data_IF_385039420588
#
_entry.id   IF_385039420588
#
_cell.length_a   1.000
_cell.length_b   1.000
_cell.length_c   1.000
_cell.angle_alpha   90.00
_cell.angle_beta   90.00
_cell.angle_gamma   90.00
#
_symmetry.space_group_name_H-M   'P 1'
#
loop_
_entity.id
_entity.type
_entity.pdbx_description
1 polymer ?
#
# COMPACT_ATOMS: atom_id res chain seq x y z
N UNK A 1 8.92 -8.17 8.62
CA UNK A 1 8.07 -8.09 6.77
C UNK A 1 8.62 -6.56 6.19
N UNK A 2 9.32 -6.78 5.33
CA UNK A 2 9.59 -5.48 4.41
C UNK A 2 8.22 -5.45 3.63
N UNK A 3 7.11 -4.76 4.17
CA UNK A 3 6.15 -4.05 2.75
C UNK A 3 6.80 -3.29 1.65
N UNK A 4 6.50 -3.64 0.71
CA UNK A 4 7.72 -2.86 -0.58
C UNK A 4 6.65 -2.99 -1.77
N UNK A 5 6.47 -1.87 -2.60
CA UNK A 5 5.23 -1.95 -3.36
C UNK A 5 6.77 -1.64 -4.29
N UNK A 6 6.55 -2.37 -5.47
CA UNK A 6 7.55 -3.11 -6.81
C UNK A 6 6.53 -2.57 -7.58
N UNK A 7 7.44 -1.67 -8.50
CA UNK A 7 6.77 -1.44 -9.56
C UNK A 7 7.90 -1.84 -10.77
N UNK A 8 8.00 -2.08 -12.13
CA UNK A 8 9.02 -2.73 -13.42
C UNK A 8 8.16 -1.60 -14.65
N UNK A 9 9.07 -1.32 -14.79
CA UNK A 9 8.83 -0.73 -16.37
C UNK A 9 9.53 -1.16 -17.52
N UNK A 10 9.38 -1.64 -18.80
CA UNK A 10 10.71 -2.00 -19.64
C UNK A 10 9.87 -1.47 -20.67
N UNK A 11 10.83 -0.88 -21.24
CA UNK A 11 10.20 -0.44 -22.96
C UNK A 11 10.48 -1.91 -24.12
N UNK A 12 9.49 -2.30 -24.74
CA UNK A 12 9.71 -3.33 -25.43
C UNK A 12 10.12 -3.18 -26.52
N UNK A 13 9.53 -2.06 -27.16
CA UNK A 13 9.81 -1.26 -28.45
C UNK A 13 9.92 0.03 -28.45
N UNK A 14 10.40 0.16 -29.28
CA UNK A 14 10.96 1.40 -29.57
C UNK A 14 11.96 2.66 -28.50
N UNK A 15 10.86 3.52 -28.24
CA UNK A 15 11.32 4.53 -27.54
C UNK A 15 10.55 4.53 -26.88
N UNK A 16 10.69 4.80 -25.27
CA UNK A 16 9.21 5.28 -24.22
C UNK A 16 10.09 6.70 -22.93
N UNK A 17 9.77 8.07 -23.31
CA UNK A 17 9.52 8.84 -22.46
C UNK A 17 8.52 8.03 -21.32
N UNK A 18 9.30 8.27 -20.38
CA UNK A 18 8.86 8.08 -18.65
C UNK A 18 8.92 9.25 -17.81
N UNK A 19 7.69 9.62 -17.22
CA UNK A 19 7.87 10.28 -16.16
C UNK A 19 7.25 9.78 -14.93
N UNK A 20 7.82 9.51 -13.57
CA UNK A 20 7.62 9.42 -12.14
C UNK A 20 7.12 10.48 -11.65
N UNK A 21 5.93 10.41 -10.81
CA UNK A 21 5.57 11.63 -10.22
C UNK A 21 5.20 10.86 -8.86
N UNK A 22 5.77 11.15 -7.74
CA UNK A 22 5.85 9.82 -6.32
C UNK A 22 5.25 11.46 -5.26
N UNK A 23 3.65 11.71 -4.84
CA UNK A 23 3.64 12.83 -4.25
C UNK A 23 3.01 11.75 -2.58
N UNK A 24 4.18 11.23 -1.65
CA UNK A 24 4.01 10.36 -0.39
C UNK A 24 3.81 11.60 0.85
N UNK A 25 2.36 11.50 1.27
CA UNK A 25 2.24 12.08 2.55
C UNK A 25 2.02 10.98 3.46
N UNK A 26 3.60 10.45 4.39
CA UNK A 26 3.51 9.17 5.59
C UNK A 26 2.52 9.97 6.34
N UNK A 27 1.84 8.98 7.73
CA UNK A 27 0.93 9.57 9.08
C UNK A 27 -0.45 9.80 8.16
N UNK A 28 -0.76 9.44 6.86
CA UNK A 28 -2.20 10.06 6.30
C UNK A 28 -1.80 11.75 6.05
N UNK A 29 -0.60 12.17 5.92
CA UNK A 29 -0.60 13.83 5.91
C UNK A 29 -0.83 14.63 7.53
N UNK A 30 -1.07 13.79 8.69
CA UNK A 30 -0.81 14.26 9.97
C UNK A 30 0.17 15.41 10.21
N UNK A 31 0.91 15.23 9.60
CA UNK A 31 2.42 16.18 9.41
C UNK A 31 2.83 16.44 8.41
N UNK A 32 3.90 17.72 7.60
CA UNK A 32 4.10 18.26 6.57
C UNK A 32 4.78 17.53 6.90
N UNK A 33 5.36 16.84 5.47
CA UNK A 33 7.18 15.61 4.84
C UNK A 33 8.06 16.86 4.02
N UNK A 34 9.00 15.72 4.16
CA UNK A 34 10.24 16.35 3.91
C UNK A 34 10.92 15.19 3.08
N UNK A 35 11.93 15.65 2.14
CA UNK A 35 12.36 14.41 1.29
C UNK A 35 13.44 15.04 1.46
N UNK A 36 14.89 13.82 0.96
CA UNK A 36 15.94 14.50 0.30
C UNK A 36 16.48 12.76 -0.28
N UNK A 37 17.30 13.62 -1.51
CA UNK A 37 17.69 12.32 -2.34
C UNK A 37 18.84 11.63 -1.83
N UNK A 38 19.01 9.98 -1.98
CA UNK A 38 20.56 9.55 -1.97
C UNK A 38 20.69 8.72 -3.26
N UNK A 39 21.92 8.07 -2.76
CA UNK A 39 22.41 7.38 -4.06
C UNK A 39 22.96 8.28 -5.17
N UNK A 40 23.65 8.77 -5.06
CA UNK A 40 23.93 9.57 -6.56
C UNK A 40 22.25 10.18 -7.20
N UNK A 41 21.25 10.56 -6.40
CA UNK A 41 19.90 10.61 -7.23
C UNK A 41 18.86 9.26 -7.86
N UNK A 42 19.51 8.22 -7.03
CA UNK A 42 18.90 7.13 -7.91
C UNK A 42 17.84 6.54 -6.58
N UNK A 43 18.02 7.37 -5.43
CA UNK A 43 16.96 6.76 -4.40
C UNK A 43 16.24 8.07 -3.72
N UNK A 44 15.41 7.89 -2.51
CA UNK A 44 15.06 9.39 -1.75
C UNK A 44 14.31 8.62 -0.39
N UNK A 45 14.60 9.08 0.37
CA UNK A 45 13.76 8.97 1.97
C UNK A 45 12.67 10.07 1.97
N UNK A 46 11.83 9.72 2.43
CA UNK A 46 10.62 10.80 2.60
C UNK A 46 10.31 10.49 4.15
N UNK A 47 10.11 11.72 4.65
CA UNK A 47 9.34 11.13 6.13
C UNK A 47 8.38 12.28 6.38
N UNK A 48 8.02 11.93 7.54
CA UNK A 48 6.34 12.47 7.92
C UNK A 48 5.67 12.17 8.98
N UNK A 49 6.21 13.15 10.34
CA UNK A 49 6.01 12.45 11.75
C UNK A 49 7.23 11.51 12.11
N UNK A 50 6.06 10.35 12.33
CA UNK A 50 6.90 8.74 12.81
C UNK A 50 7.00 7.76 11.86
N UNK A 51 6.65 8.19 10.47
CA UNK A 51 6.70 7.18 9.60
C UNK A 51 7.73 7.35 8.44
N UNK A 52 8.19 7.01 7.78
CA UNK A 52 9.62 7.51 6.77
C UNK A 52 9.44 6.39 5.38
N UNK A 53 9.42 7.20 4.75
CA UNK A 53 9.68 5.86 3.17
C UNK A 53 11.33 6.49 2.94
N UNK A 54 11.10 4.38 2.17
CA UNK A 54 12.58 5.12 1.20
C UNK A 54 12.17 4.16 -0.28
N UNK A 55 12.36 5.04 -1.03
CA UNK A 55 12.54 4.79 -2.29
C UNK A 55 14.06 4.78 -2.99
N UNK A 56 14.46 3.57 -3.44
CA UNK A 56 15.45 2.63 -4.39
C UNK A 56 14.86 2.90 -5.98
N UNK A 57 16.10 3.53 -6.81
CA UNK A 57 15.26 3.29 -7.96
C UNK A 57 16.55 2.95 -9.27
N UNK A 58 16.18 1.41 -9.88
CA UNK A 58 17.25 0.61 -10.40
C UNK A 58 17.03 0.48 -11.94
N UNK A 59 18.29 0.30 -12.26
CA UNK A 59 18.13 0.29 -14.10
C UNK A 59 19.00 1.90 -14.51
N UNK A 60 18.98 2.68 -13.53
CA UNK A 60 19.49 4.43 -14.18
C UNK A 60 20.54 4.45 -14.82
N UNK A 61 21.49 3.23 -14.50
CA UNK A 61 23.42 3.37 -14.56
C UNK A 61 23.18 2.88 -16.72
N UNK A 62 22.30 1.87 -16.72
CA UNK A 62 22.16 1.61 -18.36
C UNK A 62 21.19 2.26 -19.29
N UNK A 63 20.64 3.56 -18.69
CA UNK A 63 19.88 4.89 -19.77
C UNK A 63 21.07 5.69 -19.89
N UNK A 64 20.52 6.02 -21.27
CA UNK A 64 21.46 7.50 -21.77
C UNK A 64 21.06 9.11 -21.00
N UNK A 65 20.05 8.91 -20.08
CA UNK A 65 19.24 10.24 -19.32
C UNK A 65 18.76 9.42 -18.21
N UNK A 66 18.85 9.89 -16.83
CA UNK A 66 18.08 9.97 -15.97
C UNK A 66 18.08 10.84 -14.82
N UNK A 67 17.36 11.44 -14.86
CA UNK A 67 17.21 12.69 -13.62
C UNK A 67 16.01 12.49 -12.23
N UNK A 68 16.18 12.93 -11.47
CA UNK A 68 15.41 12.61 -10.48
C UNK A 68 15.63 14.26 -9.60
N UNK A 69 14.42 15.11 -9.31
CA UNK A 69 14.42 16.07 -8.85
C UNK A 69 13.33 16.30 -7.11
N UNK A 70 13.35 16.98 -6.37
CA UNK A 70 12.16 17.30 -5.16
C UNK A 70 11.42 18.82 -5.76
N UNK A 71 10.66 18.68 -5.62
CA UNK A 71 10.09 19.52 -6.00
C UNK A 71 8.65 20.35 -5.07
N UNK A 72 8.66 21.37 -4.17
CA UNK A 72 8.05 21.74 -3.71
C UNK A 72 7.76 22.84 -3.25
N UNK A 73 6.10 22.86 -3.61
CA UNK A 73 5.53 24.61 -3.35
C UNK A 73 5.61 25.05 -2.22
N UNK A 74 5.65 26.47 -2.49
CA UNK A 74 5.56 26.86 -1.27
C UNK A 74 4.43 27.14 -0.29
N UNK A 75 3.17 26.81 -1.23
CA UNK A 75 1.72 26.82 -0.54
C UNK A 75 1.97 24.82 -0.08
N UNK A 76 2.62 23.92 -0.66
CA UNK A 76 2.13 22.54 -0.42
C UNK A 76 3.14 22.45 1.04
N UNK A 77 2.65 21.27 1.65
CA UNK A 77 2.81 20.75 2.85
C UNK A 77 3.76 19.59 2.65
N UNK A 78 4.02 18.63 1.38
CA UNK A 78 4.39 17.35 1.24
C UNK A 78 5.27 18.01 -0.21
N UNK A 79 7.03 17.60 -0.13
CA UNK A 79 7.60 17.39 -1.55
C UNK A 79 6.60 16.34 -2.48
N UNK A 80 7.32 16.94 -3.51
CA UNK A 80 6.98 15.88 -5.04
C UNK A 80 7.95 15.46 -5.61
N UNK A 81 8.66 14.35 -5.62
CA UNK A 81 9.37 13.78 -6.34
C UNK A 81 8.89 13.41 -7.62
N UNK A 82 9.97 13.73 -8.30
CA UNK A 82 9.93 13.79 -9.78
C UNK A 82 11.28 13.21 -10.51
N UNK A 83 10.63 11.63 -10.74
CA UNK A 83 11.91 10.70 -11.93
C UNK A 83 11.49 11.09 -13.14
N UNK A 84 12.69 11.65 -14.10
CA UNK A 84 12.06 11.57 -15.55
C UNK A 84 13.38 10.75 -16.31
N UNK A 85 12.99 9.90 -17.32
CA UNK A 85 14.34 9.17 -18.33
C UNK A 85 13.48 8.57 -19.80
N UNK A 86 14.12 8.65 -19.87
CA UNK A 86 13.92 7.71 -21.83
C UNK A 86 14.08 6.31 -21.85
N UNK A 87 13.39 5.56 -21.92
CA UNK A 87 13.60 3.62 -22.12
C UNK A 87 13.91 3.90 -23.53
N UNK A 88 15.21 3.12 -24.05
CA UNK A 88 15.02 2.23 -25.18
C UNK A 88 14.76 1.09 -24.88
N UNK A 89 14.20 0.10 -26.19
CA UNK A 89 14.07 -1.07 -26.43
C UNK A 89 15.14 -1.89 -25.50
N UNK A 90 14.36 -2.64 -25.18
CA UNK A 90 15.28 -3.58 -23.78
C UNK A 90 15.62 -2.68 -22.47
N UNK A 91 15.80 -1.29 -22.86
CA UNK A 91 15.60 -1.25 -21.23
C UNK A 91 14.41 -1.55 -20.29
N UNK A 92 14.93 -1.58 -18.71
CA UNK A 92 14.26 -1.27 -17.51
C UNK A 92 14.44 -0.50 -16.32
N UNK A 93 13.21 0.37 -16.09
CA UNK A 93 13.66 1.20 -14.80
C UNK A 93 12.54 0.19 -13.70
N UNK A 94 13.19 0.01 -12.39
CA UNK A 94 12.81 -0.68 -11.51
C UNK A 94 12.72 0.16 -10.31
N UNK A 95 11.36 0.77 -9.58
CA UNK A 95 11.08 1.33 -8.78
C UNK A 95 10.65 0.86 -7.12
N UNK A 96 11.43 0.92 -6.11
CA UNK A 96 11.01 0.17 -5.31
C UNK A 96 10.93 0.65 -4.03
N UNK A 97 9.74 0.55 -2.87
CA UNK A 97 8.91 1.54 -2.23
C UNK A 97 9.14 0.84 -0.76
N UNK A 98 9.53 1.31 0.26
CA UNK A 98 8.88 0.68 1.70
C UNK A 98 9.09 1.50 2.55
N UNK A 99 8.06 1.27 3.48
CA UNK A 99 8.01 2.01 4.85
C UNK A 99 8.76 1.37 5.90
N UNK A 100 9.21 2.28 6.69
CA UNK A 100 10.01 2.59 7.75
C UNK A 100 9.87 2.90 9.43
N UNK A 101 9.84 2.84 10.24
CA UNK A 101 9.46 3.40 11.86
C UNK A 101 10.82 4.26 12.38
N UNK A 102 12.34 4.56 11.52
CA UNK A 102 13.07 5.41 11.75
C UNK A 102 13.88 5.92 10.30
N UNK A 103 13.95 6.95 10.24
CA UNK A 103 15.01 7.63 8.91
C UNK A 103 15.83 6.72 8.47
N UNK A 104 16.93 6.51 9.65
CA UNK A 104 18.32 5.73 9.51
C UNK A 104 17.95 3.98 8.76
N UNK A 105 16.50 3.37 8.74
CA UNK A 105 16.16 3.04 8.41
C UNK A 105 15.29 2.61 6.82
N UNK A 106 14.28 4.02 6.78
CA UNK A 106 14.19 4.08 5.47
C UNK A 106 15.57 4.67 4.68
N UNK A 107 15.92 5.36 5.25
CA UNK A 107 17.62 5.54 4.66
C UNK A 107 18.57 4.25 3.65
N UNK A 108 18.39 3.04 5.07
CA UNK A 108 18.54 1.90 4.12
C UNK A 108 17.60 0.73 3.14
N UNK A 109 16.61 1.38 2.98
CA UNK A 109 15.69 0.75 2.01
C UNK A 109 15.72 1.73 1.03
N UNK A 110 16.41 3.23 1.26
CA UNK A 110 16.48 4.34 -0.05
C UNK A 110 18.19 3.54 -0.70
N UNK A 111 19.15 3.12 0.14
CA UNK A 111 20.33 3.20 -0.57
C UNK A 111 20.13 1.78 -0.80
N UNK A 112 19.31 0.52 -0.41
CA UNK A 112 19.26 -1.08 -1.01
C UNK A 112 19.64 -0.96 -2.10
N UNK A 113 20.87 -1.48 -3.14
CA UNK A 113 20.66 -2.03 -4.20
C UNK A 113 20.66 -3.46 -4.05
N UNK A 114 19.11 -3.99 -4.31
CA UNK A 114 19.18 -5.00 -4.87
C UNK A 114 19.43 -5.91 -5.92
N UNK A 115 19.34 -6.78 -6.36
CA UNK A 115 19.58 -7.40 -7.81
C UNK A 115 18.26 -7.32 -8.39
N UNK A 116 18.08 -7.15 -9.89
CA UNK A 116 17.34 -7.42 -10.84
C UNK A 116 16.44 -8.38 -10.68
N UNK A 117 17.00 -10.07 -10.50
CA UNK A 117 16.60 -10.86 -10.09
C UNK A 117 15.42 -11.34 -8.78
N UNK A 118 16.05 -10.46 -7.84
CA UNK A 118 15.11 -10.28 -6.52
C UNK A 118 13.75 -9.79 -6.85
N UNK A 119 13.39 -8.75 -7.76
CA UNK A 119 12.20 -8.06 -8.50
C UNK A 119 11.62 -8.93 -9.03
N UNK A 120 12.45 -9.64 -9.80
CA UNK A 120 11.53 -10.92 -10.66
C UNK A 120 10.93 -11.92 -10.20
N UNK A 121 11.85 -11.82 -8.53
CA UNK A 121 11.71 -13.58 -7.65
C UNK A 121 10.27 -13.01 -6.94
N UNK A 122 10.13 -11.76 -6.55
CA UNK A 122 9.12 -10.38 -5.97
C UNK A 122 7.99 -10.92 -6.95
N UNK A 123 7.73 -10.43 -7.67
CA UNK A 123 6.57 -10.11 -8.89
C UNK A 123 6.39 -11.70 -9.82
N UNK A 124 7.37 -12.46 -9.51
CA UNK A 124 6.18 -13.81 -9.24
C UNK A 124 5.68 -14.59 -8.39
N UNK A 125 6.18 -14.42 -7.18
CA UNK A 125 5.64 -14.95 -5.98
C UNK A 125 4.34 -13.90 -5.80
N UNK A 126 4.23 -12.36 -5.91
CA UNK A 126 2.96 -11.79 -5.95
C UNK A 126 2.23 -12.52 -6.87
N UNK A 127 2.68 -12.87 -8.22
CA UNK A 127 1.39 -13.57 -9.42
C UNK A 127 1.27 -15.17 -8.92
N UNK A 128 2.17 -15.73 -8.46
CA UNK A 128 2.01 -16.88 -7.84
C UNK A 128 0.64 -16.69 -6.60
N UNK A 129 0.66 -16.28 -5.42
CA UNK A 129 -0.06 -16.10 -4.68
C UNK A 129 -1.49 -15.63 -4.81
N UNK A 130 -1.29 -14.25 -5.95
CA UNK A 130 -2.62 -14.05 -6.29
C UNK A 130 -3.32 -14.94 -7.08
N UNK A 131 -2.98 -15.80 -7.98
CA UNK A 131 -3.74 -16.58 -9.02
C UNK A 131 -3.85 -18.03 -8.18
N UNK A 132 -3.10 -18.41 -7.07
CA UNK A 132 -3.08 -19.59 -5.86
C UNK A 132 -4.42 -19.05 -4.74
N UNK A 133 -4.58 -17.83 -4.55
CA UNK A 133 -5.51 -17.46 -3.99
C UNK A 133 -7.05 -17.63 -4.68
N UNK A 134 -6.67 -16.99 -5.78
CA UNK A 134 -8.11 -16.76 -6.97
C UNK A 134 -8.60 -18.20 -7.64
N UNK A 135 -7.55 -19.15 -7.54
CA UNK A 135 -8.24 -20.37 -7.97
C UNK A 135 -8.81 -20.98 -6.83
N UNK A 136 -8.91 -20.39 -5.91
CA UNK A 136 -10.04 -21.21 -4.92
C UNK A 136 -11.82 -20.81 -5.17
N UNK A 137 -11.78 -19.82 -5.90
CA UNK A 137 -13.51 -19.32 -5.85
C UNK A 137 -14.33 -20.81 -6.20
N UNK A 138 -15.30 -21.16 -5.53
CA UNK A 138 -15.99 -22.36 -5.92
C UNK A 138 -16.94 -21.50 -6.91
N UNK A 139 -17.40 -20.25 -7.33
CA UNK A 139 -18.42 -19.73 -8.23
C UNK A 139 -18.25 -19.81 -9.51
N UNK A 140 -19.19 -20.28 -10.02
CA UNK A 140 -18.90 -20.79 -11.65
C UNK A 140 -20.29 -20.34 -12.31
N UNK A 141 -20.78 -19.25 -12.02
CA UNK A 141 -22.22 -18.58 -12.69
C UNK A 141 -21.76 -17.57 -13.55
N UNK A 142 -22.86 -17.19 -14.26
CA UNK A 142 -21.99 -16.46 -15.33
C UNK A 142 -21.77 -15.08 -15.74
N UNK A 143 -21.27 -14.33 -14.03
CA UNK A 143 -20.81 -13.53 -13.62
C UNK A 143 -19.92 -13.89 -12.93
N UNK A 144 -18.23 -14.69 -13.42
CA UNK A 144 -17.82 -14.93 -13.18
C UNK A 144 -16.43 -13.92 -12.78
N UNK A 145 -16.08 -13.26 -13.69
CA UNK A 145 -15.43 -12.11 -13.80
C UNK A 145 -15.53 -11.06 -12.95
N UNK A 146 -16.96 -10.73 -13.01
CA UNK A 146 -17.11 -9.31 -12.01
C UNK A 146 -17.38 -10.05 -10.36
N UNK A 147 -17.90 -11.27 -10.22
CA UNK A 147 -17.24 -12.32 -8.63
C UNK A 147 -15.73 -11.98 -8.44
N UNK A 148 -14.98 -12.85 -9.07
CA UNK A 148 -13.84 -12.78 -9.46
C UNK A 148 -13.15 -11.23 -8.65
N UNK A 149 -13.35 -10.14 -9.34
CA UNK A 149 -12.97 -8.78 -9.68
C UNK A 149 -13.21 -8.17 -8.54
N UNK A 150 -14.27 -8.69 -7.92
CA UNK A 150 -15.06 -7.74 -6.44
C UNK A 150 -14.37 -8.88 -5.24
N UNK A 151 -14.10 -10.29 -4.93
CA UNK A 151 -13.14 -10.92 -4.22
C UNK A 151 -11.95 -10.52 -4.10
N UNK A 152 -11.04 -9.70 -5.25
CA UNK A 152 -9.85 -9.52 -5.67
C UNK A 152 -9.94 -7.95 -4.35
N UNK A 153 -11.20 -7.42 -4.36
CA UNK A 153 -10.79 -5.96 -4.07
C UNK A 153 -11.38 -6.37 -2.29
N UNK A 154 -12.30 -6.97 -1.86
CA UNK A 154 -12.15 -7.52 -1.03
C UNK A 154 -10.94 -8.20 0.08
N UNK A 155 -10.44 -9.12 -0.47
CA UNK A 155 -9.05 -9.59 -0.63
C UNK A 155 -8.26 -8.21 0.12
N UNK A 156 -8.33 -7.49 -0.52
CA UNK A 156 -7.21 -6.37 -0.56
C UNK A 156 -7.39 -5.03 0.63
N UNK A 157 -8.57 -5.57 1.12
CA UNK A 157 -9.06 -4.95 2.22
C UNK A 157 -8.38 -5.38 3.95
N UNK A 158 -8.17 -6.71 3.43
CA UNK A 158 -7.09 -7.29 4.69
C UNK A 158 -5.78 -6.86 5.30
N UNK A 159 -5.77 -6.42 6.00
CA UNK A 159 -3.91 -6.22 6.74
C UNK A 159 -3.58 -7.59 7.09
N UNK A 160 -2.63 -8.02 6.12
CA UNK A 160 -2.24 -9.68 6.15
C UNK A 160 -1.69 -9.68 7.78
N UNK A 161 -1.00 -8.58 8.30
CA UNK A 161 -0.05 -9.05 9.35
C UNK A 161 -1.24 -9.09 10.91
N UNK A 162 -2.13 -8.85 10.86
CA UNK A 162 -3.51 -9.11 11.77
C UNK A 162 -4.62 -9.81 11.56
N UNK A 163 -4.92 -9.86 10.52
CA UNK A 163 -6.38 -10.30 9.83
C UNK A 163 -7.27 -9.35 10.08
N UNK A 164 -7.00 -8.17 10.40
CA UNK A 164 -8.23 -6.80 10.75
C UNK A 164 -8.64 -6.67 8.81
N UNK A 165 -9.72 -6.27 8.58
CA UNK A 165 -10.20 -5.82 7.67
C UNK A 165 -10.62 -4.14 7.76
N UNK A 166 -10.17 -3.36 7.06
CA UNK A 166 -10.87 -1.97 7.03
C UNK A 166 -11.76 -2.40 5.99
N UNK A 167 -12.81 -0.60 6.18
CA UNK A 167 -14.15 -0.69 5.44
C UNK A 167 -13.93 -0.12 3.71
N UNK A 168 -12.80 1.02 4.42
CA UNK A 168 -12.29 1.15 2.83
C UNK A 168 -10.84 1.74 2.93
N UNK A 169 -9.69 1.57 1.82
CA UNK A 169 -8.39 2.31 1.99
C UNK A 169 -8.71 4.09 1.55
N UNK A 170 -9.65 4.54 2.21
CA UNK A 170 -9.62 5.84 2.28
C UNK A 170 -9.77 6.46 3.01
N UNK A 171 -9.00 7.62 3.19
CA UNK A 171 -8.99 8.61 4.25
C UNK A 171 -10.67 9.33 4.37
N UNK A 172 -10.89 9.78 5.22
CA UNK A 172 -12.20 10.44 5.80
C UNK A 172 -12.95 11.07 4.26
N UNK A 173 -13.34 10.55 3.17
CA UNK A 173 -14.43 11.33 2.68
C UNK A 173 -15.50 11.70 3.46
N UNK A 174 -16.08 13.22 3.93
CA UNK A 174 -17.15 13.07 4.49
C UNK A 174 -18.55 12.46 3.73
N UNK A 175 -19.15 12.12 4.17
CA UNK A 175 -20.96 11.59 3.75
C UNK A 175 -21.57 12.96 3.40
N UNK A 176 -21.02 13.84 3.79
CA UNK A 176 -21.77 15.19 3.37
C UNK A 176 -20.70 16.64 3.75
N UNK A 177 -20.23 17.33 2.73
CA UNK A 177 -19.57 18.34 2.88
C UNK A 177 -20.02 19.21 4.58
N UNK A 178 -19.17 19.00 5.29
CA UNK A 178 -19.68 20.24 6.72
C UNK A 178 -20.62 19.20 7.84
N UNK A 179 -21.04 17.88 7.73
CA UNK A 179 -21.98 17.24 8.09
C UNK A 179 -21.28 16.67 9.26
N UNK A 180 -21.91 16.06 10.13
CA UNK A 180 -21.20 15.80 11.48
C UNK A 180 -20.99 13.77 10.99
N UNK A 181 -21.40 13.27 9.84
CA UNK A 181 -20.64 11.50 9.67
C UNK A 181 -19.63 11.76 8.76
N UNK A 182 -18.71 12.56 9.50
CA UNK A 182 -16.99 12.33 8.89
C UNK A 182 -16.10 10.87 9.57
N UNK A 183 -16.96 9.57 9.32
CA UNK A 183 -16.41 8.52 9.67
C UNK A 183 -14.88 8.09 8.88
N UNK A 184 -14.51 7.79 9.42
CA UNK A 184 -12.98 7.31 8.60
C UNK A 184 -13.21 5.83 8.57
N UNK A 185 -12.97 5.52 6.87
CA UNK A 185 -13.46 4.04 6.53
C UNK A 185 -12.09 3.03 6.59
N UNK A 186 -10.41 3.67 6.99
CA UNK A 186 -9.39 2.65 6.87
C UNK A 186 -9.68 2.07 8.09
N UNK A 187 -10.66 2.12 9.07
CA UNK A 187 -11.13 0.91 10.57
C UNK A 187 -11.23 0.00 10.14
N UNK A 188 -10.88 -1.19 10.69
CA UNK A 188 -11.96 -1.91 10.82
C UNK A 188 -13.45 -2.41 11.69
N UNK A 189 -14.64 -2.03 10.87
CA UNK A 189 -16.00 -2.17 11.20
C UNK A 189 -16.61 -3.35 11.53
N UNK A 190 -16.61 -3.67 12.71
CA UNK A 190 -17.03 -4.68 12.76
C UNK A 190 -18.15 -5.36 11.97
N UNK A 191 -19.21 -5.01 11.47
CA UNK A 191 -20.04 -4.96 10.54
C UNK A 191 -19.61 -4.97 9.43
N UNK A 192 -18.88 -4.14 8.92
CA UNK A 192 -18.26 -4.25 7.41
C UNK A 192 -17.23 -5.77 6.98
N UNK A 193 -16.77 -5.49 7.84
CA UNK A 193 -15.90 -6.68 7.89
C UNK A 193 -16.95 -8.11 8.25
N UNK A 194 -17.85 -8.39 8.75
CA UNK A 194 -18.63 -9.33 8.54
C UNK A 194 -19.25 -9.84 7.72
N UNK A 195 -19.80 -8.62 6.36
CA UNK A 195 -20.00 -8.87 5.21
C UNK A 195 -18.77 -9.04 4.77
N UNK A 196 -17.54 -8.79 4.68
CA UNK A 196 -16.80 -8.83 3.74
C UNK A 196 -16.71 -10.56 4.12
N UNK A 197 -16.32 -10.81 4.96
CA UNK A 197 -16.15 -12.11 5.39
C UNK A 197 -17.13 -13.23 5.17
N UNK A 198 -18.38 -13.01 4.97
CA UNK A 198 -19.44 -13.82 4.66
C UNK A 198 -19.47 -13.35 2.75
N UNK A 199 -19.56 -12.66 2.08
CA UNK A 199 -19.04 -12.69 0.93
C UNK A 199 -17.99 -13.74 0.34
N UNK A 200 -16.94 -13.46 1.66
CA UNK A 200 -15.63 -14.31 1.05
C UNK A 200 -15.99 -16.26 1.81
N UNK A 201 -16.67 -16.31 2.32
CA UNK A 201 -17.22 -17.62 2.65
C UNK A 201 -17.86 -18.02 2.14
N UNK A 202 -18.74 -17.47 1.20
CA UNK A 202 -19.74 -17.92 0.09
C UNK A 202 -19.26 -18.47 -0.80
N UNK A 203 -18.29 -17.72 -1.30
CA UNK A 203 -17.05 -17.70 -2.60
C UNK A 203 -16.44 -19.28 -2.22
N UNK A 204 -15.74 -19.86 -0.72
CA UNK A 204 -15.23 -20.83 -0.60
C UNK A 204 -14.07 -20.19 0.23
N UNK A 205 -13.82 -18.84 0.23
CA UNK A 205 -12.33 -18.51 1.10
C UNK A 205 -12.80 -18.47 2.48
N UNK A 206 -11.95 -19.39 3.10
CA UNK A 206 -11.91 -19.74 4.48
C UNK A 206 -10.93 -18.60 5.84
N UNK A 207 -9.44 -18.49 4.90
CA UNK A 207 -8.79 -18.31 5.57
C UNK A 207 -8.52 -16.73 6.02
N UNK A 208 -9.69 -16.02 5.34
CA UNK A 208 -9.78 -14.84 6.16
C UNK A 208 -10.16 -14.87 7.28
N UNK A 209 -11.29 -15.33 7.36
CA UNK A 209 -12.24 -15.48 8.20
C UNK A 209 -11.67 -16.39 9.67
N UNK A 210 -10.82 -16.97 9.31
CA UNK A 210 -9.78 -17.49 10.35
C UNK A 210 -8.58 -16.93 10.94
N UNK A 211 -8.03 -15.77 10.53
CA UNK A 211 -7.42 -14.43 10.36
C UNK A 211 -7.99 -13.50 11.11
N UNK A 212 -9.12 -12.83 10.79
CA UNK A 212 -10.23 -12.06 11.46
C UNK A 212 -10.50 -12.59 12.82
N UNK A 213 -10.83 -14.10 13.10
CA UNK A 213 -11.28 -14.71 14.47
C UNK A 213 -9.88 -14.32 15.21
N UNK A 214 -8.97 -14.62 14.81
CA UNK A 214 -7.68 -14.98 15.48
C UNK A 214 -7.41 -12.66 16.12
N UNK A 215 -7.03 -12.39 14.80
CA UNK A 215 -7.63 -10.72 15.18
C UNK A 215 -8.24 -10.46 16.37
N UNK A 216 -9.89 -10.75 16.25
CA UNK A 216 -10.88 -10.04 17.07
C UNK A 216 -10.68 -10.88 18.34
N UNK A 217 -10.10 -12.08 18.76
CA UNK A 217 -9.69 -13.02 20.23
C UNK A 217 -8.25 -12.31 20.69
N UNK A 218 -7.78 -11.32 20.06
CA UNK A 218 -6.58 -10.50 20.70
C UNK A 218 -6.87 -9.28 20.91
N UNK A 219 -7.97 -9.02 20.77
CA UNK A 219 -8.67 -7.76 20.97
C UNK A 219 -8.57 -6.96 22.47
N UNK A 220 -8.41 -6.42 23.07
CA UNK A 220 -8.59 -6.06 24.17
C UNK A 220 -10.20 -5.78 25.28
N UNK A 221 -10.60 -6.92 25.19
CA UNK A 221 -11.90 -6.84 25.77
C UNK A 221 -12.51 -7.56 26.35
N UNK A 222 -13.57 -7.49 27.52
CA UNK A 222 -13.99 -8.19 28.46
C UNK A 222 -15.21 -8.94 28.49
N UNK A 223 -15.76 -8.91 27.89
CA UNK A 223 -17.16 -8.96 27.57
C UNK A 223 -17.64 -8.68 26.27
N UNK A 224 -19.05 -9.32 25.45
CA UNK A 224 -19.47 -8.99 24.15
C UNK A 224 -19.88 -7.35 24.18
N UNK A 225 -20.48 -6.90 25.54
CA UNK A 225 -20.74 -5.40 25.95
C UNK A 225 -19.36 -4.40 25.66
N UNK A 226 -18.29 -5.16 25.89
CA UNK A 226 -17.15 -4.22 25.49
C UNK A 226 -16.90 -3.79 24.40
N UNK A 227 -17.46 -4.85 23.66
CA UNK A 227 -16.66 -4.29 22.19
C UNK A 227 -16.90 -3.14 21.46
N UNK A 228 -16.30 -2.85 21.03
CA UNK A 228 -16.50 -1.14 20.15
C UNK A 228 -16.60 -1.72 18.64
N UNK A 229 -18.10 -0.70 18.17
CA UNK A 229 -18.39 -0.70 17.07
C UNK A 229 -17.05 -0.88 15.89
N UNK A 230 -15.93 -0.65 16.04
CA UNK A 230 -14.74 -0.29 15.11
C UNK A 230 -13.23 -0.48 16.01
N UNK A 231 -12.26 -0.74 15.37
CA UNK A 231 -10.65 -0.19 15.59
C UNK A 231 -10.09 -0.24 14.80
N UNK A 232 -8.76 0.23 15.35
CA UNK A 232 -7.95 0.41 14.04
C UNK A 232 -6.97 -0.94 13.79
N UNK A 233 -6.22 -0.96 12.71
CA UNK A 233 -5.98 -2.21 12.29
C UNK A 233 -5.05 -3.14 12.87
N UNK A 234 -4.38 -3.09 14.42
CA UNK A 234 -3.32 -3.55 14.94
C UNK A 234 -4.39 -3.76 16.41
N UNK A 235 -6.05 -3.22 16.69
CA UNK A 235 -6.66 -3.49 17.66
C UNK A 235 -6.81 -1.89 18.69
N UNK A 236 -6.14 -0.95 17.92
CA UNK A 236 -6.47 0.63 18.89
C UNK A 236 -7.42 0.60 19.00
N UNK A 237 -8.17 0.70 20.25
CA UNK A 237 -9.26 1.15 21.01
C UNK A 237 -9.69 3.08 20.70
N UNK A 238 -8.85 3.54 20.83
CA UNK A 238 -8.23 5.20 20.76
C UNK A 238 -8.32 5.12 19.46
N UNK A 239 -9.17 6.32 18.88
CA UNK A 239 -9.57 6.43 17.42
C UNK A 239 -9.60 7.63 16.79
N UNK A 240 -9.56 8.81 17.98
CA UNK A 240 -9.72 9.96 17.68
C UNK A 240 -9.07 10.61 16.71
N UNK A 241 -10.07 11.50 15.74
CA UNK A 241 -9.81 12.13 14.56
C UNK A 241 -9.13 13.82 14.77
N UNK A 242 -7.47 14.16 14.56
CA UNK A 242 -6.98 14.73 14.23
C UNK A 242 -7.39 15.94 13.20
N UNK A 243 -7.56 16.70 13.13
CA UNK A 243 -7.44 17.76 12.28
C UNK A 243 -6.03 18.77 12.12
#
# INVERSE_FOLDING_TARGET
AHYSLIRIVECTRGELPVTMILKASPLYAAASSTAYLVSENTGAVISGGEQHLGLTIMGTHQLASFTMTIEQDAEDRNPTLIAQATLQKGDRLLFAMGTASTVQAAQTLAECVSCEAEFEAALTHTLVCWRMWAAQCSYHGPYASWVQRSALVLKMLTYAPTGAIVAAPTTSLPEEFGGVRNWDYRYTWLRDATFTLYALSVLGYTEESHAFTHWLRSLSYTSGEDLQIMYGIRGERDLEERE
#
